data_IF_475455936382
#
_entry.id   IF_475455936382
#
_cell.length_a   1.000
_cell.length_b   1.000
_cell.length_c   1.000
_cell.angle_alpha   90.00
_cell.angle_beta   90.00
_cell.angle_gamma   90.00
#
_symmetry.space_group_name_H-M   'P 1'
#
loop_
_entity.id
_entity.type
_entity.pdbx_description
1 polymer ?
#
# COMPACT_ATOMS: atom_id res chain seq x y z
N UNK A 1 -34.81 4.36 15.59
CA UNK A 1 -34.40 3.02 15.06
C UNK A 1 -32.96 2.70 15.12
N UNK A 2 -32.44 1.72 16.32
CA UNK A 2 -30.82 1.51 16.35
C UNK A 2 -30.43 -0.14 15.99
N UNK A 3 -29.59 0.21 14.39
CA UNK A 3 -29.65 -0.72 14.25
C UNK A 3 -28.57 -1.92 15.15
N UNK A 4 -28.85 -2.61 15.44
CA UNK A 4 -28.05 -3.32 16.17
C UNK A 4 -27.42 -4.38 15.31
N UNK A 5 -26.10 -4.09 14.57
CA UNK A 5 -25.14 -5.01 14.24
C UNK A 5 -24.62 -6.31 14.98
N UNK A 6 -25.39 -7.03 14.76
CA UNK A 6 -24.80 -8.61 14.92
C UNK A 6 -23.97 -8.84 14.38
N UNK A 7 -22.59 -8.65 15.24
CA UNK A 7 -20.90 -8.47 14.99
C UNK A 7 -20.53 -10.51 14.72
N UNK A 8 -21.64 -11.12 15.18
CA UNK A 8 -21.40 -12.55 15.22
C UNK A 8 -21.71 -13.17 13.95
N UNK A 9 -22.91 -12.84 12.89
CA UNK A 9 -23.36 -12.98 12.06
C UNK A 9 -22.36 -13.03 11.33
N UNK A 10 -21.81 -14.54 10.62
CA UNK A 10 -21.41 -14.96 9.30
C UNK A 10 -21.57 -13.63 8.14
N UNK A 11 -20.54 -12.93 7.67
CA UNK A 11 -20.82 -12.06 6.44
C UNK A 11 -21.20 -13.04 5.23
N UNK A 12 -22.01 -12.97 4.08
CA UNK A 12 -21.99 -13.74 3.07
C UNK A 12 -21.66 -12.83 1.90
N UNK A 13 -20.54 -13.52 1.52
CA UNK A 13 -19.59 -12.99 0.42
C UNK A 13 -19.95 -13.60 -0.85
N UNK A 14 -20.38 -12.19 -1.61
CA UNK A 14 -20.78 -13.20 -3.29
C UNK A 14 -19.31 -12.58 -4.03
N UNK A 15 -19.54 -13.89 -5.03
CA UNK A 15 -18.82 -14.14 -5.78
C UNK A 15 -17.84 -12.17 -6.64
N UNK A 16 -18.74 -11.48 -6.72
CA UNK A 16 -18.33 -9.90 -7.36
C UNK A 16 -17.98 -9.68 -6.50
N UNK A 17 -18.31 -9.27 -5.20
CA UNK A 17 -17.62 -8.66 -3.78
C UNK A 17 -16.45 -9.65 -3.72
N UNK A 18 -15.84 -10.74 -4.12
CA UNK A 18 -14.99 -11.28 -3.95
C UNK A 18 -14.13 -10.70 -5.18
N UNK A 19 -14.37 -10.64 -6.32
CA UNK A 19 -13.73 -10.22 -7.89
C UNK A 19 -13.70 -8.36 -7.16
N UNK A 20 -14.46 -7.91 -6.48
CA UNK A 20 -14.06 -6.23 -6.52
C UNK A 20 -13.29 -5.95 -5.15
N UNK A 21 -12.82 -6.67 -4.18
CA UNK A 21 -11.90 -6.77 -3.43
C UNK A 21 -10.39 -6.97 -3.97
N UNK A 22 -10.60 -8.11 -4.49
CA UNK A 22 -9.67 -7.78 -5.61
C UNK A 22 -8.81 -6.91 -6.50
N UNK A 23 -9.77 -6.08 -7.04
CA UNK A 23 -9.46 -4.85 -8.04
C UNK A 23 -9.29 -3.68 -6.63
N UNK A 24 -9.77 -4.16 -5.59
CA UNK A 24 -9.64 -3.05 -4.82
C UNK A 24 -8.34 -2.85 -4.20
N UNK A 25 -7.90 -4.07 -4.04
CA UNK A 25 -6.21 -3.85 -3.54
C UNK A 25 -5.45 -3.43 -5.01
N UNK A 26 -5.62 -4.14 -5.93
CA UNK A 26 -4.74 -3.32 -7.29
C UNK A 26 -5.17 -1.64 -7.55
N UNK A 27 -5.88 -1.42 -6.41
CA UNK A 27 -6.07 0.33 -6.91
C UNK A 27 -4.92 0.73 -5.81
N UNK A 28 -4.21 0.08 -4.64
CA UNK A 28 -3.69 0.83 -4.25
C UNK A 28 -2.12 0.99 -4.84
N UNK A 29 -1.60 0.33 -5.61
CA UNK A 29 -0.41 0.42 -6.36
C UNK A 29 -0.83 2.13 -7.36
N UNK A 30 -1.65 2.60 -7.31
CA UNK A 30 -2.22 4.22 -8.15
C UNK A 30 -1.54 4.80 -6.82
N UNK A 31 -1.67 4.66 -5.39
CA UNK A 31 -0.91 5.24 -4.17
C UNK A 31 1.13 5.50 -4.68
N UNK A 32 1.14 4.60 -5.08
CA UNK A 32 2.95 4.42 -5.19
C UNK A 32 3.36 5.54 -6.17
N UNK A 33 2.61 5.89 -6.80
CA UNK A 33 3.16 7.27 -7.63
C UNK A 33 2.64 8.42 -7.31
N UNK A 34 1.83 8.64 -6.25
CA UNK A 34 1.36 9.85 -5.90
C UNK A 34 2.39 10.25 -4.40
N UNK A 35 2.89 11.58 -5.00
CA UNK A 35 3.34 12.09 -3.21
C UNK A 35 2.91 12.07 -1.97
N UNK A 36 1.68 12.57 -2.43
CA UNK A 36 1.08 13.08 -0.86
C UNK A 36 1.07 11.11 0.39
N UNK A 37 0.94 9.82 -1.06
CA UNK A 37 0.45 8.63 -0.28
C UNK A 37 1.80 8.89 0.92
N UNK A 38 1.37 8.62 2.22
CA UNK A 38 2.21 8.26 3.34
C UNK A 38 3.35 6.97 2.92
N UNK A 39 4.37 7.39 3.37
CA UNK A 39 5.37 6.12 3.26
C UNK A 39 5.26 5.03 3.97
N UNK A 40 4.83 4.73 4.79
CA UNK A 40 4.43 3.69 5.48
C UNK A 40 3.36 2.98 4.61
N UNK A 41 2.28 3.24 3.97
CA UNK A 41 1.36 2.54 3.13
C UNK A 41 2.09 2.22 1.89
N UNK A 42 2.83 3.08 1.12
CA UNK A 42 3.74 2.80 -0.14
C UNK A 42 4.85 1.81 0.08
N UNK A 43 5.15 1.62 1.18
CA UNK A 43 6.16 0.52 1.72
C UNK A 43 5.31 -1.33 2.15
N UNK A 44 4.11 -0.62 2.54
CA UNK A 44 3.33 -2.02 2.87
C UNK A 44 2.48 -2.40 1.39
N UNK A 45 2.10 -0.93 0.52
CA UNK A 45 1.69 -1.82 -1.09
C UNK A 45 3.35 -2.75 -1.74
N UNK A 46 4.57 -1.76 -1.56
CA UNK A 46 5.51 -2.61 -2.40
C UNK A 46 5.79 -4.20 -1.52
N UNK A 47 5.89 -4.51 -0.19
CA UNK A 47 5.97 -5.99 0.42
C UNK A 47 4.68 -6.88 0.07
N UNK A 48 3.83 -6.21 -0.44
CA UNK A 48 2.41 -6.85 -1.21
C UNK A 48 2.74 -7.50 -2.20
N UNK A 49 3.24 -6.64 -3.19
CA UNK A 49 3.51 -6.50 -4.52
C UNK A 49 5.08 -7.66 -4.82
N UNK A 50 5.76 -7.60 -3.76
CA UNK A 50 6.90 -8.48 -3.85
C UNK A 50 7.11 -9.81 -3.03
N UNK A 51 6.36 -9.97 -2.48
CA UNK A 51 5.93 -10.60 -1.35
C UNK A 51 6.94 -12.46 -1.83
N UNK A 52 7.00 -12.87 -1.21
CA UNK A 52 8.15 -14.19 -1.30
C UNK A 52 6.85 -15.07 -1.88
N UNK A 53 7.78 -15.70 -2.77
CA UNK A 53 6.65 -16.50 -4.45
C UNK A 53 6.03 -17.73 -3.70
N UNK A 54 6.53 -18.20 -2.54
CA UNK A 54 5.77 -19.03 -1.59
C UNK A 54 4.49 -18.53 -1.54
N UNK A 55 3.91 -17.28 -1.12
CA UNK A 55 2.90 -16.91 -1.01
C UNK A 55 1.96 -16.00 -1.94
N UNK A 56 2.57 -16.61 -3.66
CA UNK A 56 2.18 -15.76 -4.60
C UNK A 56 0.51 -16.51 -4.65
N UNK A 57 0.61 -17.97 -4.33
CA UNK A 57 -0.93 -19.00 -4.48
C UNK A 57 -1.95 -18.69 -3.26
N UNK A 58 -1.54 -17.83 -2.59
CA UNK A 58 -2.40 -17.12 -1.21
C UNK A 58 -3.83 -16.59 -2.18
N UNK A 59 -4.89 -16.70 -1.61
CA UNK A 59 -5.84 -15.54 -1.67
C UNK A 59 -5.65 -14.45 -1.42
N UNK A 60 -6.24 -13.39 -2.55
CA UNK A 60 -5.42 -11.82 -2.26
C UNK A 60 -4.04 -11.53 -2.45
N UNK A 61 -3.19 -12.12 -2.95
CA UNK A 61 -1.80 -12.06 -3.41
C UNK A 61 -1.67 -11.62 -4.92
N UNK A 62 -0.86 -10.32 -4.86
CA UNK A 62 -0.93 -9.52 -6.06
C UNK A 62 -0.62 -10.25 -7.12
N UNK A 63 -0.46 -11.47 -7.41
CA UNK A 63 -0.17 -12.10 -8.74
C UNK A 63 -1.62 -12.69 -8.56
N UNK A 64 -2.61 -13.26 -7.81
CA UNK A 64 -4.22 -13.65 -7.86
C UNK A 64 -5.19 -12.84 -7.73
N UNK A 65 -5.04 -11.06 -7.56
CA UNK A 65 -5.41 -10.16 -7.50
C UNK A 65 -5.21 -9.78 -9.62
N UNK A 66 -4.02 -9.87 -9.92
CA UNK A 66 -4.20 -9.65 -11.36
C UNK A 66 -4.19 -10.48 -12.36
N UNK A 67 -4.74 -11.52 -12.10
CA UNK A 67 -5.17 -12.83 -12.30
C UNK A 67 -6.59 -12.58 -12.41
N UNK A 68 -7.36 -12.68 -11.22
CA UNK A 68 -9.25 -12.06 -10.81
C UNK A 68 -9.32 -11.34 -11.66
N UNK A 69 -9.29 -10.27 -11.55
CA UNK A 69 -9.48 -8.73 -11.95
C UNK A 69 -9.48 -8.97 -13.74
N UNK A 70 -7.92 -9.72 -14.18
CA UNK A 70 -8.44 -9.47 -15.78
C UNK A 70 -8.90 -10.86 -16.58
N UNK A 71 -9.18 -12.44 -15.72
CA UNK A 71 -10.05 -12.70 -16.56
C UNK A 71 -11.32 -12.97 -15.40
N UNK A 72 -12.02 -12.02 -15.24
CA UNK A 72 -13.12 -12.04 -14.81
C UNK A 72 -14.33 -11.41 -15.13
N UNK A 73 -15.41 -11.74 -15.62
CA UNK A 73 -16.12 -10.87 -16.27
C UNK A 73 -16.96 -9.83 -15.38
N UNK A 74 -16.77 -10.73 -13.97
CA UNK A 74 -17.92 -9.35 -13.08
C UNK A 74 -16.32 -8.29 -12.66
N UNK A 75 -14.85 -8.10 -13.33
CA UNK A 75 -14.48 -7.02 -13.46
C UNK A 75 -14.45 -5.70 -14.10
N UNK A 76 -14.34 -4.61 -12.70
CA UNK A 76 -14.76 -3.31 -13.57
C UNK A 76 -13.96 -3.38 -14.75
N UNK A 77 -12.68 -4.14 -15.39
CA UNK A 77 -12.04 -3.66 -15.98
C UNK A 77 -12.63 -4.52 -17.47
N UNK A 78 -12.63 -3.93 -18.85
CA UNK A 78 -12.60 -4.96 -19.56
C UNK A 78 -12.03 -6.72 -19.69
N UNK A 79 -11.63 -7.80 -20.53
CA UNK A 79 -11.18 -8.69 -20.37
C UNK A 79 -10.46 -8.43 -20.71
N UNK A 80 -9.02 -8.03 -20.04
CA UNK A 80 -7.81 -8.03 -20.67
C UNK A 80 -7.08 -9.84 -21.18
N UNK A 81 -7.19 -10.39 -20.09
CA UNK A 81 -6.56 -11.75 -20.28
C UNK A 81 -5.34 -11.88 -19.64
N UNK A 82 -4.74 -12.97 -19.98
CA UNK A 82 -3.84 -13.35 -18.48
C UNK A 82 -2.61 -12.13 -18.62
N UNK A 83 -2.54 -11.73 -18.08
CA UNK A 83 -1.44 -10.52 -17.57
C UNK A 83 -0.05 -11.03 -16.58
N UNK A 84 0.85 -10.99 -17.51
CA UNK A 84 2.00 -11.33 -16.47
C UNK A 84 2.61 -10.54 -15.30
N UNK A 85 2.96 -11.47 -14.43
CA UNK A 85 3.19 -10.37 -13.34
C UNK A 85 4.41 -10.13 -12.99
N UNK A 86 5.07 -10.36 -13.57
CA UNK A 86 6.60 -10.18 -13.59
C UNK A 86 6.86 -8.95 -14.21
N UNK A 87 6.14 -8.77 -15.39
CA UNK A 87 6.43 -7.45 -16.54
C UNK A 87 6.31 -5.94 -15.35
N UNK A 88 4.52 -6.65 -15.11
CA UNK A 88 4.13 -5.51 -13.97
C UNK A 88 5.90 -5.05 -12.62
N UNK A 89 5.70 -6.39 -11.80
CA UNK A 89 6.47 -6.26 -11.30
C UNK A 89 7.65 -5.03 -11.53
N UNK A 90 8.40 -5.56 -13.10
CA UNK A 90 10.10 -4.57 -13.26
C UNK A 90 9.52 -3.08 -13.96
N UNK A 91 8.45 -3.29 -13.83
CA UNK A 91 7.65 -1.91 -14.25
C UNK A 91 8.01 -0.90 -12.86
N UNK A 92 6.79 -1.57 -11.75
CA UNK A 92 7.40 -1.04 -10.56
C UNK A 92 8.37 -0.83 -10.15
N UNK A 93 9.52 -1.65 -10.21
CA UNK A 93 11.02 -1.58 -9.58
C UNK A 93 11.69 -0.28 -10.33
N UNK A 94 11.83 -0.37 -11.86
CA UNK A 94 11.94 0.62 -11.91
C UNK A 94 11.41 2.60 -12.06
N UNK A 95 10.40 2.20 -11.17
CA UNK A 95 9.57 3.99 -10.69
C UNK A 95 9.47 4.14 -9.35
N UNK A 96 10.19 2.75 -8.64
CA UNK A 96 9.72 2.87 -7.14
C UNK A 96 10.89 4.31 -6.30
N UNK A 97 12.42 3.61 -7.00
CA UNK A 97 13.00 5.32 -6.52
C UNK A 97 12.91 6.39 -6.63
N UNK A 98 12.26 6.71 -7.75
CA UNK A 98 11.56 8.00 -8.03
C UNK A 98 10.39 8.27 -6.77
N UNK A 99 9.74 7.65 -6.75
CA UNK A 99 8.18 7.94 -6.03
C UNK A 99 8.81 8.02 -4.38
N UNK A 100 9.73 6.87 -4.10
CA UNK A 100 9.86 7.09 -2.97
C UNK A 100 11.00 8.44 -2.15
N UNK A 101 11.89 8.65 -3.42
CA UNK A 101 11.81 10.06 -2.92
C UNK A 101 11.03 10.97 -3.26
N UNK A 102 10.19 11.16 -4.23
CA UNK A 102 9.52 12.86 -4.08
C UNK A 102 8.42 12.27 -3.25
N UNK A 103 8.38 11.17 -2.35
CA UNK A 103 7.60 11.16 -1.12
C UNK A 103 8.77 12.19 0.35
N UNK A 104 9.90 11.39 0.43
CA UNK A 104 10.74 11.85 0.93
C UNK A 104 11.30 12.93 0.77
N UNK A 105 11.70 13.81 -0.22
CA UNK A 105 11.75 15.67 -0.13
C UNK A 105 10.08 16.32 -0.06
N UNK A 106 8.98 15.78 0.52
CA UNK A 106 7.76 16.48 0.96
C UNK A 106 8.44 16.35 2.31
N UNK A 107 9.22 15.56 3.63
CA UNK A 107 9.31 15.73 4.95
C UNK A 107 10.39 16.75 5.14
N UNK A 108 10.14 17.19 6.34
CA UNK A 108 11.18 18.32 7.18
C UNK A 108 12.82 17.42 6.69
N UNK A 109 13.40 18.51 6.76
CA UNK A 109 14.89 17.31 5.97
C UNK A 109 15.67 16.51 7.43
N UNK A 110 15.43 16.83 8.59
CA UNK A 110 15.65 16.18 10.00
C UNK A 110 14.88 14.77 9.28
N UNK A 111 13.51 14.79 8.78
CA UNK A 111 13.32 13.10 8.63
C UNK A 111 13.61 12.93 7.34
N UNK A 112 13.51 13.22 6.40
CA UNK A 112 13.95 13.28 5.20
C UNK A 112 16.04 12.74 5.12
N UNK A 113 16.75 13.19 6.16
CA UNK A 113 17.76 12.47 6.51
C UNK A 113 18.09 11.80 7.03
N UNK A 114 17.20 11.36 8.12
CA UNK A 114 17.20 9.65 9.19
C UNK A 114 16.78 8.50 8.15
N UNK A 115 15.57 8.93 7.11
CA UNK A 115 15.05 8.27 6.15
C UNK A 115 16.06 7.56 5.26
N UNK A 116 17.09 8.28 4.88
CA UNK A 116 18.14 8.13 3.69
C UNK A 116 19.19 7.46 4.62
N UNK A 117 19.76 8.11 5.75
CA UNK A 117 20.76 7.41 6.54
C UNK A 117 20.23 6.16 7.47
N UNK A 118 19.59 5.95 7.93
CA UNK A 118 19.36 4.81 8.70
C UNK A 118 17.63 3.99 7.92
N UNK A 119 18.09 3.29 6.93
CA UNK A 119 16.48 2.68 6.34
C UNK A 119 15.96 1.45 7.47
N UNK A 120 17.14 0.63 7.60
CA UNK A 120 16.43 -0.29 8.61
C UNK A 120 16.01 -0.18 10.42
N UNK A 121 16.17 1.37 10.63
CA UNK A 121 15.74 1.81 11.63
C UNK A 121 14.05 1.94 11.65
N UNK A 122 14.42 3.09 10.20
CA UNK A 122 13.12 3.51 10.19
C UNK A 122 11.74 2.05 9.29
N UNK A 123 12.40 1.26 9.22
CA UNK A 123 11.80 -0.29 8.72
C UNK A 123 11.49 -0.71 10.29
N UNK A 124 12.20 -0.76 10.88
CA UNK A 124 11.74 -1.07 12.48
C UNK A 124 11.23 -0.49 13.62
N UNK A 125 10.73 0.97 12.93
CA UNK A 125 9.49 1.83 13.30
C UNK A 125 8.64 1.57 12.83
N UNK A 126 8.62 1.42 11.54
CA UNK A 126 6.79 1.11 10.79
C UNK A 126 6.79 0.05 10.73
N UNK A 127 7.39 -1.09 11.02
CA UNK A 127 6.84 -2.24 11.50
C UNK A 127 6.15 -1.99 12.65
N UNK A 128 6.40 -1.03 13.77
CA UNK A 128 5.54 -0.99 15.14
C UNK A 128 4.96 -0.12 14.90
N UNK A 129 5.05 0.67 14.47
CA UNK A 129 3.96 1.81 14.04
C UNK A 129 3.98 2.54 12.70
N UNK A 130 3.16 2.34 11.88
CA UNK A 130 2.92 2.61 10.26
C UNK A 130 2.82 4.25 10.43
N UNK A 131 2.12 4.79 11.18
CA UNK A 131 1.75 6.34 11.53
C UNK A 131 3.23 7.03 12.33
N UNK A 132 4.23 6.38 12.66
CA UNK A 132 5.40 6.86 13.48
C UNK A 132 5.66 8.19 12.61
N UNK A 133 6.33 7.90 11.42
CA UNK A 133 6.71 9.01 11.13
C UNK A 133 6.27 10.50 10.72
N UNK A 134 4.54 9.96 10.48
CA UNK A 134 3.67 11.54 10.32
C UNK A 134 3.63 12.19 11.82
N UNK A 135 3.43 11.08 12.80
CA UNK A 135 3.33 11.51 14.04
C UNK A 135 4.52 12.13 14.59
N UNK A 136 5.71 11.59 14.76
CA UNK A 136 7.13 12.44 14.95
C UNK A 136 7.00 13.69 13.97
N UNK A 137 6.44 13.91 12.89
CA UNK A 137 6.75 15.25 12.13
C UNK A 137 5.56 16.32 13.00
N UNK A 138 4.45 15.61 13.47
CA UNK A 138 3.07 16.35 13.59
C UNK A 138 3.79 17.09 15.07
N UNK A 139 4.04 16.15 16.02
CA UNK A 139 5.07 16.17 17.19
C UNK A 139 5.97 17.14 17.46
N UNK A 140 7.25 17.60 16.01
CA UNK A 140 7.88 18.15 16.13
C UNK A 140 7.43 20.07 15.74
N UNK A 141 6.30 19.74 14.40
CA UNK A 141 5.36 21.05 14.07
C UNK A 141 4.77 21.90 15.42
N UNK A 142 4.48 21.07 16.22
CA UNK A 142 3.62 21.25 17.44
C UNK A 142 4.55 22.09 18.50
N UNK A 143 5.67 21.27 18.63
CA UNK A 143 6.52 22.07 19.58
C UNK A 143 7.12 22.76 19.10
N UNK A 144 7.77 23.08 17.53
CA UNK A 144 8.37 24.46 17.56
C UNK A 144 7.46 25.30 17.04
N UNK A 145 6.02 25.64 17.22
CA UNK A 145 5.42 26.62 17.47
C UNK A 145 5.11 27.04 18.72
N UNK A 146 5.49 26.39 19.73
CA UNK A 146 5.80 26.66 21.27
C UNK A 146 6.64 27.60 21.54
N UNK A 147 8.00 27.79 21.01
CA UNK A 147 8.79 28.87 20.45
C UNK A 147 9.33 29.92 20.14
N UNK A 148 8.03 30.26 18.93
CA UNK A 148 7.93 31.39 17.93
C UNK A 148 7.27 32.60 18.28
#
# INVERSE_FOLDING_TARGET
>A
MQYVFDDEAPVEWSEEDVVLLHWRLLQELGGLGDPDTPLDEKLDTLRWVFTDPKCEREPFSFVNCLRVVSLSPLSPLPFVGPIDAESIRDWIRYHVRKWLTATIDRYPSWAAEAVLENPCWIESRLAKNPQWINEEIKKHTEQGDLFA
#
